data_IF_958253815730
#
_entry.id   IF_958253815730
#
_cell.length_a   1.000
_cell.length_b   1.000
_cell.length_c   1.000
_cell.angle_alpha   90.00
_cell.angle_beta   90.00
_cell.angle_gamma   90.00
#
_symmetry.space_group_name_H-M   'P 1'
#
loop_
_entity.id
_entity.type
_entity.pdbx_description
1 polymer ?
#
# COMPACT_ATOMS: atom_id res chain seq x y z
N UNK A 1 3.95 -7.74 -21.21
CA UNK A 1 4.85 -7.20 -19.63
C UNK A 1 6.05 -8.13 -19.32
N UNK A 2 7.45 -7.52 -19.37
CA UNK A 2 8.16 -8.73 -19.15
C UNK A 2 7.82 -9.11 -17.80
N UNK A 3 8.17 -9.95 -17.24
CA UNK A 3 8.23 -10.82 -16.20
C UNK A 3 8.41 -10.40 -14.62
N UNK A 4 7.47 -9.67 -13.95
CA UNK A 4 8.18 -9.00 -12.68
C UNK A 4 9.01 -9.43 -11.90
N UNK A 5 9.15 -11.19 -11.76
CA UNK A 5 9.82 -11.62 -10.98
C UNK A 5 11.76 -11.44 -11.60
N UNK A 6 11.90 -11.46 -13.15
CA UNK A 6 12.89 -10.55 -13.65
C UNK A 6 13.27 -9.32 -13.47
N UNK A 7 12.79 -8.47 -12.99
CA UNK A 7 12.97 -7.45 -12.79
C UNK A 7 13.88 -7.39 -11.40
N UNK A 8 13.17 -8.36 -10.48
CA UNK A 8 13.41 -8.15 -8.79
C UNK A 8 14.47 -9.48 -8.63
N UNK A 9 15.09 -10.16 -9.54
CA UNK A 9 15.87 -11.50 -9.34
C UNK A 9 17.75 -10.05 -9.38
N UNK A 10 17.85 -9.53 -9.14
CA UNK A 10 18.75 -8.71 -9.00
C UNK A 10 19.48 -8.89 -10.19
N UNK A 11 19.58 -9.65 -11.48
CA UNK A 11 21.31 -10.03 -12.24
C UNK A 11 21.56 -11.08 -11.71
N UNK A 12 20.38 -12.08 -11.21
CA UNK A 12 20.84 -13.09 -10.57
C UNK A 12 21.49 -13.56 -8.98
N UNK A 13 21.25 -12.59 -8.43
CA UNK A 13 22.22 -12.40 -7.33
C UNK A 13 21.93 -13.84 -6.23
N UNK A 14 22.46 -14.07 -5.17
CA UNK A 14 22.00 -15.22 -4.29
C UNK A 14 22.16 -14.80 -2.93
N UNK A 15 22.71 -13.81 -3.03
CA UNK A 15 22.85 -12.99 -1.59
C UNK A 15 21.99 -11.53 -1.70
N UNK A 16 20.93 -12.20 -1.46
CA UNK A 16 19.71 -10.82 -1.65
C UNK A 16 18.72 -10.71 -0.26
N UNK A 17 19.31 -9.60 0.55
CA UNK A 17 18.25 -10.19 1.73
C UNK A 17 17.07 -9.57 1.82
N UNK A 18 15.82 -10.20 1.87
CA UNK A 18 14.54 -8.60 1.70
C UNK A 18 14.72 -8.37 3.32
N UNK A 19 13.91 -7.28 3.55
CA UNK A 19 13.54 -7.05 4.85
C UNK A 19 12.21 -6.31 4.80
N UNK A 20 11.34 -6.58 5.77
CA UNK A 20 10.08 -6.36 5.81
C UNK A 20 9.79 -4.77 6.87
N UNK A 21 10.81 -3.83 6.78
CA UNK A 21 10.19 -2.69 7.95
C UNK A 21 9.04 -1.84 7.42
N UNK A 22 8.21 -2.91 7.35
CA UNK A 22 6.25 -1.83 7.05
C UNK A 22 6.29 -0.72 8.55
N UNK A 23 5.68 -0.08 8.50
CA UNK A 23 5.29 1.03 9.36
C UNK A 23 6.25 2.05 9.58
N UNK A 24 7.61 1.64 9.18
CA UNK A 24 8.56 2.89 9.57
C UNK A 24 8.62 4.06 9.35
N UNK A 25 7.90 4.71 8.23
CA UNK A 25 7.62 5.80 8.07
C UNK A 25 6.77 6.70 9.32
N UNK A 26 6.01 5.93 9.50
CA UNK A 26 5.52 6.49 10.92
C UNK A 26 6.06 7.38 11.76
N UNK A 27 7.17 7.10 11.60
CA UNK A 27 8.30 7.60 13.08
C UNK A 27 8.35 8.79 12.32
N UNK A 28 8.55 9.25 11.43
CA UNK A 28 8.72 10.95 10.50
C UNK A 28 7.40 11.67 10.63
N UNK A 29 6.15 11.38 11.01
CA UNK A 29 5.59 12.14 12.30
C UNK A 29 5.24 12.97 13.68
N UNK A 30 5.84 14.31 13.08
CA UNK A 30 5.95 14.22 14.39
C UNK A 30 5.19 15.67 14.98
N UNK A 31 4.17 15.77 14.37
CA UNK A 31 3.45 17.08 14.25
C UNK A 31 2.06 17.39 15.45
N UNK A 32 1.80 15.47 15.77
CA UNK A 32 0.71 15.71 16.73
C UNK A 32 -0.56 16.31 16.33
N UNK A 33 -0.85 16.77 15.04
CA UNK A 33 -2.37 17.50 14.72
C UNK A 33 -2.99 16.87 14.53
N UNK A 34 -2.92 15.38 14.62
CA UNK A 34 -4.05 15.35 14.76
C UNK A 34 -3.92 14.00 16.25
N UNK A 35 -5.58 13.42 16.85
CA UNK A 35 -4.91 12.37 18.05
C UNK A 35 -4.36 11.17 17.15
N UNK A 36 -3.66 10.86 17.45
CA UNK A 36 -3.16 9.48 16.91
C UNK A 36 -3.21 8.23 18.25
N UNK A 37 -4.21 7.38 18.44
CA UNK A 37 -4.57 6.09 19.04
C UNK A 37 -3.36 5.28 18.66
N UNK A 38 -2.37 4.56 19.30
CA UNK A 38 -1.63 3.30 18.93
C UNK A 38 -2.24 2.37 19.10
N UNK A 39 -2.59 1.75 18.68
CA UNK A 39 -3.19 0.18 18.36
C UNK A 39 -1.83 -0.36 18.13
N UNK A 40 -1.67 -1.24 19.00
CA UNK A 40 -0.13 -2.13 19.19
C UNK A 40 -0.38 -3.46 18.24
N UNK A 41 -2.00 -3.96 18.45
CA UNK A 41 -2.31 -5.26 17.79
C UNK A 41 -2.40 -5.16 16.47
N UNK A 42 -2.67 -3.69 16.01
CA UNK A 42 -3.15 -3.49 14.94
C UNK A 42 -1.42 -3.61 13.62
N UNK A 43 -0.78 -2.76 14.48
CA UNK A 43 0.62 -3.02 14.10
C UNK A 43 1.26 -4.09 14.08
N UNK A 44 1.49 -5.05 14.59
CA UNK A 44 1.85 -6.48 14.88
C UNK A 44 1.46 -6.90 13.63
N UNK A 45 0.13 -7.33 13.49
CA UNK A 45 -0.30 -7.41 12.43
C UNK A 45 -0.41 -6.83 10.79
N UNK A 46 -0.06 -5.88 11.04
CA UNK A 46 0.58 -5.03 9.61
C UNK A 46 2.00 -5.81 9.45
N UNK A 47 2.96 -5.75 10.35
CA UNK A 47 4.23 -6.28 10.09
C UNK A 47 4.29 -7.86 9.60
N UNK A 48 3.23 -8.70 9.87
CA UNK A 48 3.27 -9.88 9.32
C UNK A 48 2.66 -10.03 8.09
N UNK A 49 2.73 -8.60 7.36
CA UNK A 49 2.65 -8.53 5.84
C UNK A 49 3.54 -9.13 5.12
N UNK A 50 4.99 -8.98 6.12
CA UNK A 50 6.22 -9.24 5.14
C UNK A 50 6.06 -10.65 4.46
N UNK A 51 5.21 -11.49 4.78
CA UNK A 51 4.48 -12.64 4.46
C UNK A 51 4.91 -12.31 2.91
N UNK A 52 4.40 -11.10 2.60
CA UNK A 52 3.90 -11.11 1.04
C UNK A 52 5.29 -11.02 0.26
N UNK A 53 6.19 -10.79 0.91
CA UNK A 53 8.38 -10.77 0.32
C UNK A 53 8.31 -12.12 -0.36
N UNK A 54 7.91 -13.01 0.33
CA UNK A 54 7.85 -14.56 -0.26
C UNK A 54 7.18 -14.53 -1.70
N UNK A 55 6.88 -13.72 -2.40
CA UNK A 55 5.93 -13.89 -3.29
C UNK A 55 6.50 -13.50 -4.47
N UNK A 56 7.54 -12.27 -4.05
CA UNK A 56 8.94 -11.81 -5.03
C UNK A 56 10.01 -12.39 -4.94
N UNK A 57 10.80 -12.57 -3.75
CA UNK A 57 11.75 -12.71 -3.57
C UNK A 57 12.01 -14.41 -4.46
N UNK A 58 13.36 -14.61 -4.94
CA UNK A 58 13.63 -15.39 -5.51
C UNK A 58 13.58 -16.45 -4.29
N UNK A 59 13.92 -18.34 -4.47
CA UNK A 59 14.31 -19.25 -4.18
C UNK A 59 15.35 -19.19 -3.57
N UNK A 60 16.31 -18.69 -3.96
CA UNK A 60 17.78 -18.69 -3.24
C UNK A 60 18.03 -17.21 -2.44
N UNK A 61 16.99 -16.50 -2.37
CA UNK A 61 17.30 -15.19 -1.35
C UNK A 61 16.41 -15.43 -0.20
N UNK A 62 17.39 -14.83 0.51
CA UNK A 62 16.75 -15.00 2.22
C UNK A 62 15.56 -13.73 2.29
N UNK A 63 14.85 -14.16 2.94
CA UNK A 63 13.35 -13.10 3.35
C UNK A 63 13.29 -13.00 5.07
N UNK A 64 13.71 -12.08 5.72
CA UNK A 64 13.93 -11.55 6.83
C UNK A 64 12.63 -11.63 7.82
N UNK A 65 11.81 -12.45 8.75
CA UNK A 65 10.76 -12.37 9.44
C UNK A 65 10.89 -11.59 11.18
N UNK A 66 10.25 -11.25 11.37
CA UNK A 66 9.56 -10.83 12.40
C UNK A 66 8.90 -11.76 13.37
N UNK A 67 8.01 -12.65 12.55
CA UNK A 67 7.05 -13.03 13.14
C UNK A 67 6.99 -14.28 12.31
N UNK A 68 6.83 -15.44 12.70
CA UNK A 68 7.42 -17.12 11.92
C UNK A 68 5.92 -17.63 11.59
N UNK A 69 5.97 -17.48 10.12
CA UNK A 69 4.41 -17.74 9.16
C UNK A 69 4.52 -19.57 9.88
N UNK A 70 2.82 -19.66 10.06
CA UNK A 70 2.98 -20.83 10.38
C UNK A 70 3.14 -22.18 9.10
N UNK A 71 3.82 -23.11 9.96
CA UNK A 71 4.06 -24.24 8.47
C UNK A 71 3.20 -24.50 7.92
N UNK A 72 1.77 -24.87 8.47
CA UNK A 72 0.29 -24.98 6.98
C UNK A 72 0.05 -24.18 6.27
N UNK A 73 0.52 -22.55 6.01
CA UNK A 73 0.23 -21.43 5.62
C UNK A 73 1.54 -21.80 4.61
N UNK A 74 2.92 -21.47 5.04
CA UNK A 74 4.02 -22.10 4.12
C UNK A 74 4.10 -23.14 3.14
N UNK A 75 3.48 -24.33 3.72
CA UNK A 75 3.01 -25.75 2.96
C UNK A 75 1.69 -25.44 1.67
N UNK A 76 1.08 -24.42 2.39
CA UNK A 76 0.20 -24.18 1.45
C UNK A 76 0.38 -23.43 0.18
N UNK A 77 1.31 -22.02 -0.05
CA UNK A 77 2.05 -21.44 -0.51
C UNK A 77 3.06 -22.34 -1.53
N UNK A 78 3.91 -23.07 -0.95
CA UNK A 78 4.36 -24.41 -1.95
C UNK A 78 3.52 -25.60 -2.50
N UNK A 79 2.11 -25.58 -2.40
CA UNK A 79 1.35 -26.12 -2.95
C UNK A 79 0.45 -25.55 -4.06
N UNK A 80 0.62 -24.30 -3.96
CA UNK A 80 0.13 -23.12 -4.85
C UNK A 80 1.59 -22.86 -5.91
N UNK A 81 2.28 -23.35 -5.82
CA UNK A 81 3.30 -23.13 -6.54
C UNK A 81 4.59 -22.34 -6.69
N UNK A 82 4.57 -21.58 -5.33
CA UNK A 82 5.22 -20.52 -5.03
C UNK A 82 6.82 -20.99 -4.70
N UNK A 83 7.89 -20.73 -4.67
CA UNK A 83 9.29 -21.01 -4.64
C UNK A 83 9.54 -20.51 -3.61
N UNK A 84 9.37 -21.10 -2.28
CA UNK A 84 9.89 -20.34 -1.22
C UNK A 84 11.26 -19.74 -0.99
N UNK A 85 11.45 -18.55 -0.95
CA UNK A 85 12.77 -18.52 -0.36
C UNK A 85 13.71 -19.17 0.82
N UNK A 86 14.93 -18.84 1.15
CA UNK A 86 15.47 -19.18 2.58
C UNK A 86 14.38 -18.08 3.52
N UNK A 87 13.62 -18.55 4.54
CA UNK A 87 13.27 -17.86 5.81
C UNK A 87 14.45 -17.97 6.38
N UNK A 88 14.64 -15.82 6.79
CA UNK A 88 15.62 -16.33 8.45
C UNK A 88 15.09 -15.45 9.11
N UNK A 89 14.96 -15.62 10.74
CA UNK A 89 14.50 -15.17 11.80
C UNK A 89 15.59 -13.63 12.02
N UNK A 90 14.85 -13.13 12.43
CA UNK A 90 15.47 -11.48 13.17
C UNK A 90 16.62 -11.49 13.23
N UNK A 91 16.39 -12.61 14.59
CA UNK A 91 17.50 -12.80 15.36
C UNK A 91 18.67 -13.44 15.01
N UNK A 92 18.55 -14.35 14.09
CA UNK A 92 19.75 -14.77 12.82
C UNK A 92 20.43 -13.77 11.67
N UNK A 93 19.36 -12.71 11.62
CA UNK A 93 19.69 -11.80 10.10
C UNK A 93 21.19 -11.41 10.37
N UNK A 94 21.74 -10.89 11.89
CA UNK A 94 23.08 -10.48 11.39
C UNK A 94 24.08 -11.64 11.02
N UNK A 95 23.76 -12.77 10.65
CA UNK A 95 24.94 -13.81 9.99
C UNK A 95 24.73 -13.85 8.52
N UNK A 96 23.71 -12.85 8.03
CA UNK A 96 23.44 -12.71 6.88
C UNK A 96 24.63 -12.12 6.40
N UNK A 97 25.20 -12.23 5.26
CA UNK A 97 25.76 -10.90 4.47
C UNK A 97 25.46 -10.43 2.71
N UNK A 98 25.10 -9.12 2.63
CA UNK A 98 24.75 -9.49 1.14
C UNK A 98 24.03 -7.91 0.81
N UNK A 99 23.46 -8.18 -0.14
CA UNK A 99 22.38 -6.90 -0.77
C UNK A 99 21.06 -7.18 -0.08
N UNK A 100 20.95 -5.66 0.72
CA UNK A 100 19.29 -5.50 1.27
C UNK A 100 18.44 -5.32 0.57
N UNK A 101 17.09 -5.23 0.26
CA UNK A 101 16.27 -5.52 -0.28
C UNK A 101 15.26 -4.67 0.96
N UNK A 102 15.02 -3.57 1.32
CA UNK A 102 14.00 -2.82 2.34
C UNK A 102 12.75 -2.83 1.60
N UNK A 103 11.50 -2.90 2.47
CA UNK A 103 10.09 -2.23 2.08
C UNK A 103 10.64 -0.94 1.89
N UNK A 104 11.01 -0.11 3.25
CA UNK A 104 11.24 0.77 2.68
C UNK A 104 12.78 1.57 3.24
N UNK A 105 13.44 2.11 2.65
CA UNK A 105 14.74 2.79 2.86
C UNK A 105 15.00 4.23 3.37
N UNK A 106 14.90 3.97 4.90
CA UNK A 106 15.00 5.15 5.93
C UNK A 106 16.39 5.24 6.65
N UNK A 107 16.51 6.29 6.83
CA UNK A 107 17.83 6.63 7.83
C UNK A 107 18.22 6.21 8.66
N UNK A 108 17.33 4.96 9.63
CA UNK A 108 17.91 3.96 10.64
C UNK A 108 18.64 2.30 9.72
N UNK A 109 18.21 2.49 8.61
CA UNK A 109 18.45 1.14 7.75
C UNK A 109 19.68 1.68 7.22
N UNK A 110 20.41 3.16 6.52
CA UNK A 110 21.22 3.38 5.95
C UNK A 110 22.43 3.53 7.19
N UNK A 111 22.65 3.84 8.56
CA UNK A 111 23.06 4.09 9.43
C UNK A 111 23.56 2.49 9.72
N UNK A 112 22.56 1.50 9.78
CA UNK A 112 22.99 0.12 10.01
C UNK A 112 23.76 -0.32 8.72
N UNK A 113 23.55 0.06 7.55
CA UNK A 113 24.42 -1.11 6.71
C UNK A 113 25.51 -0.12 6.23
N UNK A 114 25.43 1.44 6.57
CA UNK A 114 27.12 1.90 6.92
C UNK A 114 27.85 1.00 7.54
N UNK A 115 27.45 0.93 8.87
CA UNK A 115 28.24 0.17 10.21
C UNK A 115 29.10 -1.20 9.61
N UNK A 116 28.12 -2.12 9.02
CA UNK A 116 28.77 -3.15 8.43
C UNK A 116 28.85 -3.27 7.12
N UNK A 117 29.20 -2.14 6.47
CA UNK A 117 29.26 -2.14 5.18
C UNK A 117 28.32 -2.86 4.14
N UNK A 118 27.19 -2.62 4.13
CA UNK A 118 26.21 -3.29 3.06
C UNK A 118 25.99 -2.62 2.29
N UNK A 119 25.63 -3.34 0.89
CA UNK A 119 24.69 -2.44 -0.16
C UNK A 119 23.36 -2.60 0.28
N UNK A 120 22.62 -1.42 -0.34
CA UNK A 120 21.23 -1.43 -0.04
C UNK A 120 20.92 -0.80 -1.40
N UNK A 121 19.38 -1.78 -1.53
CA UNK A 121 18.20 -1.18 -2.82
C UNK A 121 18.09 0.02 -3.08
N UNK A 122 17.96 0.53 -3.87
CA UNK A 122 16.75 1.96 -3.91
C UNK A 122 17.99 3.13 -3.95
N UNK A 123 17.13 4.66 -3.91
CA UNK A 123 17.80 5.64 -3.65
C UNK A 123 17.92 6.04 -1.93
N UNK A 124 18.87 7.08 -1.84
CA UNK A 124 19.16 7.07 -0.68
C UNK A 124 17.97 7.97 0.29
N UNK A 125 18.00 7.70 1.80
CA UNK A 125 16.73 7.93 2.57
C UNK A 125 16.05 8.92 2.34
N UNK A 126 16.96 10.48 2.00
CA UNK A 126 16.47 11.13 2.23
C UNK A 126 15.12 11.68 0.81
N UNK A 127 15.92 11.10 -0.01
CA UNK A 127 14.43 11.19 -1.69
C UNK A 127 13.53 10.64 -1.07
N UNK A 128 13.36 8.98 -0.16
CA UNK A 128 12.56 8.18 0.53
C UNK A 128 11.72 9.17 0.74
N UNK A 129 11.80 9.67 2.00
CA UNK A 129 11.12 10.26 3.04
C UNK A 129 11.06 11.52 2.28
N UNK A 130 11.95 12.36 1.47
CA UNK A 130 11.21 13.37 0.64
C UNK A 130 9.67 13.34 0.03
N UNK A 131 9.46 12.07 -1.03
CA UNK A 131 8.55 11.93 -1.82
C UNK A 131 7.44 10.69 -0.97
N UNK A 132 8.08 10.45 0.26
CA UNK A 132 6.60 10.05 0.99
C UNK A 132 5.86 11.35 1.48
N UNK A 133 6.43 12.55 1.64
CA UNK A 133 5.74 13.81 2.46
C UNK A 133 4.57 14.07 1.38
N UNK A 134 3.22 14.29 2.13
CA UNK A 134 2.46 14.61 1.12
C UNK A 134 2.46 15.92 0.99
N UNK A 135 2.94 17.16 1.56
CA UNK A 135 2.77 18.52 1.50
C UNK A 135 4.04 18.83 0.07
N UNK A 136 4.97 17.82 0.42
CA UNK A 136 6.49 18.08 -0.46
C UNK A 136 5.96 17.49 -2.31
N UNK A 137 5.02 16.56 -2.08
CA UNK A 137 4.90 15.79 -3.25
C UNK A 137 3.13 17.20 -3.96
N UNK A 138 2.73 17.10 -3.21
CA UNK A 138 1.71 18.53 -3.17
C UNK A 138 2.58 19.60 -4.36
N UNK A 139 3.20 20.47 -3.49
CA UNK A 139 4.19 21.31 -3.79
C UNK A 139 4.52 21.01 -5.16
N UNK A 140 5.92 19.54 -5.37
CA UNK A 140 6.26 19.03 -6.53
C UNK A 140 4.98 19.11 -7.86
N UNK A 141 4.01 18.53 -7.35
CA UNK A 141 2.82 18.35 -8.32
C UNK A 141 2.29 19.77 -9.34
N UNK A 142 2.10 20.40 -8.35
CA UNK A 142 1.98 22.01 -8.57
C UNK A 142 2.93 22.38 -9.49
N UNK A 143 4.14 22.74 -8.93
CA UNK A 143 5.62 23.29 -9.70
C UNK A 143 5.70 22.55 -11.07
N UNK A 144 5.81 21.23 -11.25
CA UNK A 144 5.20 20.64 -12.27
C UNK A 144 3.98 20.33 -12.82
N UNK A 145 3.21 21.71 -13.01
CA UNK A 145 1.88 21.61 -13.33
C UNK A 145 1.04 20.48 -13.57
N UNK A 146 1.07 19.35 -12.65
CA UNK A 146 0.05 18.25 -13.01
C UNK A 146 -1.29 18.88 -11.72
N UNK A 147 -2.27 18.24 -12.46
CA UNK A 147 -3.38 18.79 -12.14
C UNK A 147 -3.14 18.21 -10.47
N UNK A 148 -3.77 19.03 -9.29
CA UNK A 148 -3.72 18.41 -7.97
C UNK A 148 -5.52 19.01 -7.51
N UNK A 149 -5.80 17.99 -6.42
CA UNK A 149 -7.48 18.26 -5.71
C UNK A 149 -7.28 19.64 -5.19
N UNK A 150 -8.85 20.26 -5.41
CA UNK A 150 -9.25 21.72 -4.70
C UNK A 150 -8.80 21.75 -3.18
N UNK A 151 -7.99 22.62 -2.40
CA UNK A 151 -7.60 22.77 -1.07
C UNK A 151 -6.29 23.52 -0.90
N UNK A 152 -5.88 23.51 -0.11
CA UNK A 152 -4.41 24.32 0.29
C UNK A 152 -3.54 23.32 1.00
N UNK A 153 -2.33 23.83 1.12
CA UNK A 153 -1.27 24.09 2.42
C UNK A 153 -1.66 25.11 3.31
N UNK A 154 -2.21 24.76 4.48
CA UNK A 154 -2.23 25.58 5.74
C UNK A 154 -1.29 25.43 6.81
N UNK A 155 -1.15 26.62 7.21
CA UNK A 155 0.23 26.75 8.33
C UNK A 155 -0.72 26.67 9.53
N UNK A 156 -1.79 27.38 9.89
CA UNK A 156 -2.26 27.83 11.13
C UNK A 156 -4.23 27.93 11.14
N UNK A 157 -4.49 27.90 12.18
CA UNK A 157 -6.13 28.26 12.15
C UNK A 157 -7.15 28.73 11.07
N UNK A 158 -5.53 30.11 11.26
CA UNK A 158 -6.84 31.14 10.29
C UNK A 158 -6.80 30.58 8.95
N UNK A 159 -5.64 30.10 8.49
CA UNK A 159 -5.59 29.52 6.81
C UNK A 159 -6.55 28.18 6.69
N UNK A 160 -6.21 27.74 7.71
CA UNK A 160 -7.45 26.65 7.65
C UNK A 160 -8.97 27.26 7.92
N UNK A 161 -9.39 27.89 8.11
CA UNK A 161 -10.61 28.20 8.65
C UNK A 161 -10.83 28.86 7.04
N UNK A 162 -10.11 30.22 6.36
CA UNK A 162 -10.38 30.40 5.12
C UNK A 162 -10.55 29.41 3.84
N UNK A 163 -9.47 28.29 3.82
CA UNK A 163 -9.67 27.24 2.91
C UNK A 163 -10.86 26.56 3.31
N UNK A 164 -11.55 26.50 4.42
CA UNK A 164 -12.81 25.76 4.67
C UNK A 164 -13.48 26.06 4.15
N UNK A 165 -13.81 27.42 4.14
CA UNK A 165 -15.26 28.59 3.69
C UNK A 165 -14.97 28.65 2.17
N UNK A 166 -13.59 28.50 1.58
CA UNK A 166 -13.18 28.32 -0.40
C UNK A 166 -13.92 27.45 -0.50
N UNK A 167 -13.61 25.99 0.19
CA UNK A 167 -13.89 24.94 -0.53
C UNK A 167 -15.35 24.71 -0.26
N UNK A 168 -16.11 25.26 0.77
CA UNK A 168 -18.18 25.18 0.78
C UNK A 168 -18.52 26.08 -0.22
N UNK A 169 -17.81 27.38 -0.47
CA UNK A 169 -18.08 28.14 -1.69
C UNK A 169 -18.15 27.10 -3.18
N UNK A 170 -17.01 26.16 -3.18
CA UNK A 170 -16.92 25.37 -4.63
C UNK A 170 -17.77 24.24 -4.26
N UNK A 171 -19.04 23.92 -3.38
CA UNK A 171 -19.66 23.11 -3.14
C UNK A 171 -18.91 22.02 -2.42
N UNK A 172 -18.17 21.87 -1.87
CA UNK A 172 -17.43 20.17 -0.93
C UNK A 172 -18.43 20.23 -0.29
N UNK A 173 -19.19 19.07 0.23
CA UNK A 173 -20.30 18.28 1.60
C UNK A 173 -18.65 17.84 2.26
N UNK A 174 -17.64 17.63 1.42
CA UNK A 174 -16.79 16.48 2.56
C UNK A 174 -15.21 17.28 2.43
N UNK A 175 -14.95 17.37 3.38
CA UNK A 175 -12.96 17.39 3.17
C UNK A 175 -11.98 16.79 3.91
N UNK A 176 -11.02 16.68 3.60
CA UNK A 176 -10.17 16.02 4.59
C UNK A 176 -8.39 16.52 5.14
N UNK A 177 -8.12 16.54 6.27
CA UNK A 177 -7.46 17.14 6.66
C UNK A 177 -6.59 16.32 6.69
N UNK A 178 -5.48 16.63 5.88
CA UNK A 178 -3.96 15.55 5.98
C UNK A 178 -2.75 16.10 6.86
N UNK A 179 -1.97 15.28 7.24
CA UNK A 179 -0.75 15.84 8.14
C UNK A 179 0.29 14.89 7.19
N UNK A 180 1.63 15.58 7.28
CA UNK A 180 2.73 15.53 6.32
C UNK A 180 3.39 14.02 5.90
N UNK A 181 3.50 13.22 6.75
CA UNK A 181 3.52 11.92 6.99
C UNK A 181 2.15 10.75 7.39
N UNK A 182 2.01 9.72 7.10
CA UNK A 182 1.39 8.66 7.41
C UNK A 182 0.81 8.16 6.31
N UNK A 183 0.52 6.86 6.73
CA UNK A 183 0.10 5.76 5.53
C UNK A 183 -0.94 4.80 5.87
N UNK A 184 -1.94 4.30 5.09
CA UNK A 184 -2.79 3.14 5.40
C UNK A 184 -4.22 3.43 6.11
N UNK A 185 -3.90 5.42 5.45
CA UNK A 185 -5.52 5.55 6.59
C UNK A 185 -4.74 6.55 7.69
N UNK A 186 -4.01 6.33 7.99
CA UNK A 186 -2.86 6.86 9.58
C UNK A 186 -2.44 8.39 8.68
N UNK A 187 -2.82 9.80 9.61
CA UNK A 187 -2.49 10.98 9.24
C UNK A 187 -3.67 11.89 8.29
N UNK A 188 -4.98 10.85 8.17
CA UNK A 188 -6.02 11.54 7.55
C UNK A 188 -7.09 11.85 8.47
N UNK A 189 -7.83 12.70 8.38
CA UNK A 189 -9.52 13.20 9.08
C UNK A 189 -10.30 13.63 8.04
N UNK A 190 -11.08 12.75 7.32
CA UNK A 190 -11.92 13.07 7.06
C UNK A 190 -13.58 14.11 7.98
N UNK A 191 -13.38 15.30 7.49
CA UNK A 191 -15.03 16.03 8.21
C UNK A 191 -15.79 16.54 7.20
N UNK A 192 -16.85 15.52 7.54
CA UNK A 192 -18.23 15.17 6.96
C UNK A 192 -19.35 16.47 7.22
N UNK A 193 -18.92 17.21 8.35
CA UNK A 193 -19.60 18.79 8.60
C UNK A 193 -18.69 19.74 8.99
N UNK A 194 -19.45 20.97 9.21
CA UNK A 194 -19.10 22.00 9.95
C UNK A 194 -18.75 21.83 11.43
N UNK A 195 -19.11 20.74 12.02
CA UNK A 195 -19.26 20.66 13.46
C UNK A 195 -17.31 19.40 13.61
N UNK A 196 -17.34 18.77 12.83
CA UNK A 196 -16.03 17.97 12.65
C UNK A 196 -15.30 18.82 12.42
N UNK A 197 -14.87 20.38 11.67
CA UNK A 197 -14.33 21.04 11.34
C UNK A 197 -13.42 21.91 12.80
N UNK A 198 -15.13 22.64 12.65
CA UNK A 198 -15.17 23.09 14.04
C UNK A 198 -13.73 22.74 15.15
N UNK A 199 -14.18 21.25 15.59
CA UNK A 199 -13.85 20.47 16.72
C UNK A 199 -12.12 20.55 16.28
N UNK A 200 -11.86 20.05 15.02
CA UNK A 200 -10.33 19.79 14.88
C UNK A 200 -9.69 21.19 14.95
N UNK A 201 -10.45 22.29 13.99
CA UNK A 201 -9.55 23.77 14.53
C UNK A 201 -9.59 24.09 15.63
N UNK A 202 -10.38 23.65 16.45
CA UNK A 202 -10.17 24.39 18.17
C UNK A 202 -9.44 23.37 18.80
N UNK A 203 -9.26 22.22 18.49
CA UNK A 203 -7.69 21.28 18.88
C UNK A 203 -6.51 21.81 18.48
N UNK A 204 -6.61 22.14 17.10
CA UNK A 204 -5.42 22.87 16.35
C UNK A 204 -5.04 23.96 17.38
N UNK A 205 -5.73 24.90 17.74
CA UNK A 205 -5.77 26.07 18.32
C UNK A 205 -4.85 26.19 19.46
N UNK A 206 -5.69 25.11 20.61
CA UNK A 206 -5.35 24.91 21.82
C UNK A 206 -4.63 24.16 21.75
N UNK A 207 -3.57 23.60 20.79
CA UNK A 207 -2.48 22.68 20.83
C UNK A 207 -1.68 23.54 20.33
N UNK A 208 -1.47 24.87 19.96
CA UNK A 208 -0.54 25.86 18.98
C UNK A 208 0.22 24.53 17.82
N UNK A 209 -0.34 24.19 17.47
CA UNK A 209 0.10 23.58 16.16
C UNK A 209 0.84 24.23 14.82
N UNK A 210 1.87 23.70 14.80
CA UNK A 210 2.97 24.79 14.48
C UNK A 210 3.04 23.95 12.96
N UNK A 211 2.56 23.72 12.00
CA UNK A 211 3.32 22.68 10.81
C UNK A 211 2.85 23.19 9.75
N UNK A 212 2.51 22.68 8.36
CA UNK A 212 2.39 22.48 6.68
C UNK A 212 0.93 21.21 7.70
N UNK A 213 0.07 21.39 7.18
CA UNK A 213 -1.54 20.39 7.34
C UNK A 213 -1.91 20.77 5.87
N UNK A 214 -2.63 19.70 4.98
CA UNK A 214 -3.20 19.80 3.78
C UNK A 214 -4.83 19.83 3.70
N UNK A 215 -5.75 21.05 3.40
CA UNK A 215 -7.09 21.09 3.78
C UNK A 215 -7.82 21.02 2.20
N UNK A 216 -7.57 19.46 1.83
CA UNK A 216 -9.01 19.32 0.43
C UNK A 216 -10.39 19.52 0.71
N UNK A 217 -11.09 19.55 -0.61
CA UNK A 217 -12.14 18.62 -0.55
C UNK A 217 -11.99 17.63 -1.27
N UNK A 218 -13.18 16.76 -0.63
CA UNK A 218 -13.22 15.23 -0.74
C UNK A 218 -14.17 15.30 -2.27
N UNK A 219 -13.43 15.01 -3.49
CA UNK A 219 -13.62 15.05 -4.57
C UNK A 219 -14.76 13.83 -4.15
N UNK A 220 -15.82 14.03 -5.58
CA UNK A 220 -17.14 12.65 -5.85
C UNK A 220 -15.81 11.68 -6.94
N UNK A 221 -15.56 10.56 -5.98
CA UNK A 221 -14.36 9.92 -6.88
C UNK A 221 -15.01 8.67 -7.60
N UNK A 222 -14.81 8.94 -8.73
CA UNK A 222 -15.58 7.54 -10.31
C UNK A 222 -14.62 6.22 -9.64
N UNK A 223 -13.01 6.56 -9.85
CA UNK A 223 -12.06 5.58 -9.81
C UNK A 223 -10.97 5.99 -9.22
N UNK A 224 -10.16 5.42 -7.98
CA UNK A 224 -9.41 4.82 -7.39
C UNK A 224 -8.29 4.07 -7.80
N UNK A 225 -7.00 4.85 -8.72
CA UNK A 225 -6.83 4.01 -9.29
C UNK A 225 -5.05 4.42 -8.35
N UNK A 226 -4.18 2.99 -8.76
CA UNK A 226 -2.83 3.17 -8.09
C UNK A 226 -1.97 2.60 -9.28
N UNK A 227 -0.81 3.63 -9.84
CA UNK A 227 0.15 2.95 -10.98
C UNK A 227 1.75 2.40 -9.55
N UNK A 228 2.15 1.31 -10.33
CA UNK A 228 3.47 0.65 -9.83
C UNK A 228 4.65 1.57 -10.82
N UNK A 229 5.67 1.88 -10.39
CA UNK A 229 6.59 2.34 -11.50
C UNK A 229 8.09 1.61 -10.49
N UNK A 230 8.86 1.33 -11.55
CA UNK A 230 10.27 1.16 -11.25
C UNK A 230 11.16 2.08 -11.97
N UNK A 231 11.97 2.77 -10.87
CA UNK A 231 13.20 3.90 -11.46
C UNK A 231 14.56 2.74 -11.70
N UNK A 232 15.30 3.12 -12.60
CA UNK A 232 16.58 2.74 -12.43
C UNK A 232 17.47 3.15 -13.68
N UNK A 233 18.65 2.75 -13.24
CA UNK A 233 19.67 3.55 -14.75
C UNK A 233 19.34 3.05 -15.74
N UNK A 234 19.13 2.14 -16.32
CA UNK A 234 19.46 1.57 -17.41
C UNK A 234 18.12 1.42 -18.08
N UNK A 235 16.71 1.53 -17.42
CA UNK A 235 15.39 1.43 -17.91
C UNK A 235 14.48 1.37 -16.71
N UNK A 236 13.73 2.29 -16.76
CA UNK A 236 12.78 2.74 -16.23
C UNK A 236 10.93 2.15 -16.56
N UNK A 237 10.47 1.88 -15.74
CA UNK A 237 8.93 1.07 -16.30
C UNK A 237 7.77 1.27 -15.35
N UNK A 238 6.87 1.51 -16.19
CA UNK A 238 5.46 1.48 -15.43
C UNK A 238 4.60 -0.03 -15.31
N UNK A 239 5.16 -0.62 -14.13
CA UNK A 239 4.76 -2.12 -13.96
C UNK A 239 3.49 -2.41 -13.83
N UNK A 240 2.37 -2.27 -13.60
CA UNK A 240 1.25 -1.80 -13.82
C UNK A 240 0.38 -0.49 -13.42
N UNK A 241 -1.11 -0.42 -13.69
CA UNK A 241 -2.01 0.36 -13.65
C UNK A 241 -3.30 -0.83 -12.80
N UNK A 242 -3.89 -0.59 -11.57
CA UNK A 242 -4.53 -1.26 -10.89
C UNK A 242 -5.79 -0.21 -10.23
N UNK A 243 -6.65 -0.62 -9.57
CA UNK A 243 -7.73 0.18 -9.00
C UNK A 243 -7.77 -0.54 -7.68
N UNK A 244 -7.89 0.93 -6.29
CA UNK A 244 -7.85 0.52 -4.71
C UNK A 244 -9.53 0.44 -4.97
N UNK A 245 -10.14 -0.96 -4.02
CA UNK A 245 -11.33 -0.63 -3.83
C UNK A 245 -11.21 -0.26 -2.29
N UNK A 246 -11.97 1.04 -2.05
CA UNK A 246 -12.19 2.06 -1.03
C UNK A 246 -13.49 2.72 -0.49
N UNK A 247 -13.81 2.26 0.47
CA UNK A 247 -15.32 2.37 0.92
C UNK A 247 -15.49 3.96 1.88
N UNK A 248 -16.25 4.36 1.83
CA UNK A 248 -16.93 6.03 1.76
C UNK A 248 -15.79 6.53 2.88
N UNK A 249 -15.48 5.96 3.90
CA UNK A 249 -14.72 6.61 4.83
C UNK A 249 -13.40 6.71 4.77
N UNK A 250 -12.94 6.27 3.03
CA UNK A 250 -11.56 6.33 2.75
C UNK A 250 -10.76 4.56 3.12
N UNK A 251 -11.56 3.69 3.75
CA UNK A 251 -10.89 2.64 3.92
C UNK A 251 -10.45 1.69 2.70
N UNK A 252 -8.99 1.34 2.80
CA UNK A 252 -8.99 -0.19 1.85
C UNK A 252 -9.65 -0.61 1.82
N UNK A 253 -9.94 -1.56 1.22
CA UNK A 253 -10.51 -3.04 1.20
C UNK A 253 -9.87 -4.06 -0.15
N UNK A 254 -9.69 -3.39 -0.63
CA UNK A 254 -8.63 -4.62 -1.18
C UNK A 254 -7.99 -3.82 -3.08
N UNK A 255 -7.66 -4.50 -3.72
CA UNK A 255 -7.41 -4.45 -5.63
C UNK A 255 -8.20 -4.88 -6.52
N UNK A 256 -8.45 -3.92 -7.60
CA UNK A 256 -8.61 -4.71 -8.94
C UNK A 256 -7.55 -4.87 -9.75
N UNK A 257 -6.78 -5.84 -9.82
CA UNK A 257 -5.60 -5.80 -10.79
C UNK A 257 -6.26 -5.78 -12.23
N UNK A 258 -7.39 -5.86 -12.42
CA UNK A 258 -7.59 -6.10 -13.96
C UNK A 258 -8.75 -4.69 -14.01
N UNK A 259 -8.65 -3.64 -14.26
CA UNK A 259 -9.59 -2.69 -14.12
C UNK A 259 -9.96 -2.23 -15.91
N UNK A 260 -10.54 -1.99 -16.22
CA UNK A 260 -11.03 -2.22 -17.63
C UNK A 260 -11.34 -0.35 -18.19
N UNK A 261 -10.30 0.15 -18.37
CA UNK A 261 -10.93 1.64 -18.73
C UNK A 261 -11.08 1.62 -20.11
N UNK A 262 -11.59 3.16 -20.77
CA UNK A 262 -11.56 3.80 -22.33
C UNK A 262 -10.08 3.99 -22.48
N UNK A 263 -9.69 3.78 -23.82
CA UNK A 263 -8.99 4.03 -24.84
C UNK A 263 -8.27 5.23 -24.11
N UNK A 264 -8.69 6.59 -24.42
CA UNK A 264 -8.19 7.86 -24.43
C UNK A 264 -8.11 8.07 -22.41
N UNK A 265 -8.68 7.50 -21.75
CA UNK A 265 -8.13 7.66 -20.26
C UNK A 265 -7.25 7.09 -19.72
N UNK A 266 -6.71 5.53 -20.55
CA UNK A 266 -5.58 5.26 -20.10
C UNK A 266 -4.49 5.13 -20.59
N UNK A 267 -4.60 5.78 -21.64
CA UNK A 267 -3.40 6.86 -22.63
C UNK A 267 -3.30 8.15 -21.78
N UNK A 268 -4.13 8.66 -21.62
CA UNK A 268 -3.60 9.75 -20.69
C UNK A 268 -2.95 9.45 -19.05
N UNK A 269 -3.64 8.59 -18.60
CA UNK A 269 -2.80 8.17 -17.09
C UNK A 269 -1.33 7.60 -17.92
N UNK A 270 -1.32 7.07 -18.51
CA UNK A 270 0.08 5.97 -18.61
C UNK A 270 1.11 7.47 -19.37
N UNK A 271 0.43 8.17 -20.02
CA UNK A 271 1.37 9.81 -20.29
C UNK A 271 1.88 10.39 -18.73
N UNK A 272 0.73 10.27 -18.12
CA UNK A 272 1.37 11.24 -16.72
C UNK A 272 2.20 10.21 -16.39
N UNK A 273 2.25 8.89 -16.10
CA UNK A 273 3.24 8.01 -15.01
C UNK A 273 4.30 8.04 -15.84
N UNK A 274 4.20 8.02 -17.25
CA UNK A 274 5.64 8.28 -17.82
C UNK A 274 6.62 9.46 -17.86
N UNK A 275 5.72 10.51 -17.25
CA UNK A 275 6.28 11.82 -16.88
C UNK A 275 6.42 12.04 -15.42
N UNK A 276 5.90 11.05 -14.55
CA UNK A 276 5.97 11.07 -13.20
C UNK A 276 8.08 9.77 -13.02
N UNK A 277 7.77 9.59 -13.70
CA UNK A 277 9.20 8.81 -14.08
C UNK A 277 10.08 9.56 -14.67
N UNK A 278 10.07 10.03 -15.10
CA UNK A 278 11.07 11.31 -15.84
C UNK A 278 11.21 12.26 -14.74
N UNK A 279 10.65 12.50 -14.31
CA UNK A 279 10.71 13.54 -13.23
C UNK A 279 11.67 13.46 -12.17
N UNK A 280 11.04 11.77 -11.68
CA UNK A 280 11.76 10.99 -10.54
C UNK A 280 13.53 10.87 -10.51
N UNK A 281 13.41 10.27 -12.04
CA UNK A 281 14.53 9.35 -12.72
C UNK A 281 15.41 11.26 -12.45
N UNK A 282 15.16 12.28 -12.81
CA UNK A 282 16.33 13.90 -12.81
C UNK A 282 16.50 13.99 -11.47
N UNK A 283 15.54 13.96 -10.43
CA UNK A 283 15.69 14.30 -9.09
C UNK A 283 16.38 13.19 -8.18
N UNK A 284 17.10 12.32 -9.02
CA UNK A 284 17.85 11.17 -8.55
C UNK A 284 17.13 9.68 -7.93
N UNK A 285 16.03 9.94 -7.86
CA UNK A 285 15.51 8.49 -7.39
C UNK A 285 15.52 7.31 -8.14
N UNK A 286 16.29 5.93 -7.65
CA UNK A 286 15.90 5.06 -8.03
C UNK A 286 15.15 4.14 -7.03
N UNK A 287 14.70 2.95 -7.57
CA UNK A 287 13.37 2.00 -6.96
C UNK A 287 12.66 1.80 -7.47
N UNK A 288 11.28 1.58 -6.12
CA UNK A 288 9.74 1.46 -6.73
C UNK A 288 9.21 2.19 -6.14
N UNK A 289 8.37 2.45 -7.00
CA UNK A 289 7.33 3.94 -6.47
C UNK A 289 5.77 3.27 -6.89
N UNK A 290 5.01 3.31 -5.57
CA UNK A 290 3.07 3.38 -5.76
C UNK A 290 3.06 5.38 -6.22
N UNK A 291 2.39 4.98 -6.89
CA UNK A 291 1.77 6.75 -7.56
C UNK A 291 -0.11 6.32 -7.03
N UNK A 292 -0.61 6.74 -5.99
CA UNK A 292 -1.70 7.12 -5.70
C UNK A 292 -2.60 8.26 -7.06
N UNK A 293 -3.47 7.93 -7.65
CA UNK A 293 -4.12 8.73 -8.47
C UNK A 293 -5.76 8.72 -8.38
N UNK A 294 -6.72 9.24 -8.59
CA UNK A 294 -7.99 9.42 -9.30
C UNK A 294 -8.87 9.72 -10.01
N UNK A 295 -9.66 9.78 -10.75
CA UNK A 295 -10.60 10.01 -11.85
C UNK A 295 -12.11 10.63 -10.43
N UNK A 296 -12.21 11.88 -11.05
CA UNK A 296 -13.74 12.04 -10.34
C UNK A 296 -15.08 11.94 -11.57
N UNK A 297 -16.23 11.85 -10.74
CA UNK A 297 -17.67 11.90 -11.15
C UNK A 297 -17.33 12.63 -12.83
N UNK A 298 -16.40 13.81 -12.67
CA UNK A 298 -16.57 14.98 -13.64
C UNK A 298 -15.59 14.69 -14.64
N UNK A 299 -15.09 12.89 -14.69
CA UNK A 299 -14.18 12.25 -16.00
C UNK A 299 -12.50 13.15 -15.37
N UNK A 300 -12.21 13.83 -14.60
CA UNK A 300 -11.03 14.47 -14.58
C UNK A 300 -10.06 13.69 -13.92
N UNK A 301 -8.64 13.35 -14.50
CA UNK A 301 -7.89 12.91 -13.86
C UNK A 301 -7.11 13.86 -13.06
N UNK A 302 -6.83 13.28 -11.90
CA UNK A 302 -5.50 14.25 -10.85
C UNK A 302 -4.48 12.72 -10.52
N UNK A 303 -3.48 12.64 -10.98
CA UNK A 303 -2.84 11.93 -10.80
C UNK A 303 -1.70 11.71 -10.26
N UNK A 304 -1.60 12.84 -9.06
CA UNK A 304 -0.56 12.63 -7.99
C UNK A 304 -1.79 13.20 -6.81
N UNK A 305 -2.05 11.50 -5.80
CA UNK A 305 -2.45 11.98 -4.74
C UNK A 305 -1.61 11.92 -3.62
N UNK A 306 -0.98 10.88 -3.85
CA UNK A 306 0.12 10.21 -2.97
C UNK A 306 1.10 9.28 -3.92
N UNK A 307 2.22 9.91 -3.30
CA UNK A 307 3.37 9.11 -3.72
C UNK A 307 4.23 8.44 -2.57
N UNK A 308 3.93 7.23 -2.67
CA UNK A 308 4.56 5.51 -2.23
C UNK A 308 6.37 5.59 -2.45
N UNK A 309 7.18 6.14 -1.79
CA UNK A 309 8.77 5.78 -2.42
C UNK A 309 9.54 4.72 -1.89
N UNK A 310 8.09 3.25 -2.04
CA UNK A 310 8.70 2.27 -1.33
C UNK A 310 7.83 1.21 -2.36
N UNK A 311 8.62 -0.54 -1.84
CA UNK A 311 7.70 -1.23 -2.24
C UNK A 311 6.19 -1.38 -1.74
N UNK A 312 5.23 -1.62 -2.65
CA UNK A 312 4.06 -2.23 -2.11
C UNK A 312 2.92 -2.95 -1.76
N UNK A 313 2.31 -3.46 -1.37
CA UNK A 313 1.14 -4.77 -1.92
C UNK A 313 1.31 -5.01 -2.87
N UNK A 314 0.87 -4.49 -3.66
CA UNK A 314 0.69 -4.50 -5.04
C UNK A 314 1.65 -4.52 -5.86
N UNK A 315 3.00 -4.23 -5.67
CA UNK A 315 4.56 -4.94 -5.97
C UNK A 315 4.92 -6.34 -5.88
N UNK A 316 4.35 -6.98 -4.79
CA UNK A 316 5.06 -7.49 -3.91
C UNK A 316 3.99 -9.30 -4.48
N UNK A 317 3.05 -8.50 -5.62
CA UNK A 317 1.86 -9.44 -5.92
C UNK A 317 2.14 -9.77 -7.67
N UNK A 318 3.20 -9.42 -8.25
CA UNK A 318 3.24 -9.18 -9.51
C UNK A 318 3.68 -10.34 -9.97
N UNK A 319 4.20 -11.10 -9.63
CA UNK A 319 4.66 -12.40 -10.22
C UNK A 319 3.84 -13.18 -10.17
N UNK A 320 2.88 -13.45 -9.61
CA UNK A 320 1.58 -14.07 -8.87
C UNK A 320 0.91 -13.52 -9.69
N UNK A 321 0.25 -12.53 -9.97
CA UNK A 321 -1.05 -11.77 -11.03
C UNK A 321 -0.51 -11.97 -12.37
N UNK A 322 0.62 -11.63 -12.77
CA UNK A 322 1.09 -12.09 -14.20
C UNK A 322 0.93 -13.66 -14.26
N UNK A 323 1.37 -14.70 -13.81
CA UNK A 323 0.92 -16.00 -14.15
C UNK A 323 -0.63 -15.94 -13.75
N UNK A 324 -1.56 -15.47 -13.27
CA UNK A 324 -2.87 -15.57 -13.19
C UNK A 324 -3.50 -14.65 -14.29
N UNK A 325 -2.89 -13.82 -14.80
CA UNK A 325 -3.53 -13.40 -16.07
C UNK A 325 -3.00 -14.12 -17.46
N UNK A 326 -2.06 -15.10 -16.77
CA UNK A 326 -1.81 -16.52 -18.46
C UNK A 326 -3.31 -17.63 -18.48
N UNK A 327 -4.85 -16.88 -17.61
CA UNK A 327 -5.78 -17.96 -17.60
C UNK A 327 -6.80 -17.39 -17.55
N UNK A 328 -6.92 -16.29 -15.87
CA UNK A 328 -7.79 -15.50 -15.67
C UNK A 328 -8.16 -14.42 -16.27
N UNK A 329 -9.12 -13.88 -16.76
CA UNK A 329 -10.06 -12.52 -16.87
C UNK A 329 -9.73 -11.27 -15.54
N UNK A 330 -10.23 -12.03 -14.71
CA UNK A 330 -10.69 -11.34 -13.49
C UNK A 330 -9.74 -11.99 -12.13
N UNK A 331 -9.17 -10.73 -11.70
CA UNK A 331 -8.28 -10.69 -10.68
C UNK A 331 -8.58 -9.78 -9.67
N UNK A 332 -8.96 -9.82 -8.27
CA UNK A 332 -8.76 -9.02 -7.33
C UNK A 332 -8.82 -9.61 -5.77
N UNK A 333 -8.24 -8.13 -5.29
CA UNK A 333 -7.87 -8.81 -3.52
C UNK A 333 -8.91 -8.37 -2.73
N UNK A 334 -9.07 -8.98 -1.31
CA UNK A 334 -10.01 -8.62 -0.28
C UNK A 334 -8.77 -8.80 0.69
N UNK A 335 -9.28 -7.97 1.90
CA UNK A 335 -8.55 -7.97 2.56
C UNK A 335 -10.16 -7.97 4.22
N UNK A 336 -9.70 -8.91 5.38
CA UNK A 336 -10.38 -9.07 6.01
C UNK A 336 -9.88 -8.99 7.40
N UNK A 337 -10.55 -8.24 8.55
CA UNK A 337 -10.19 -8.07 9.73
C UNK A 337 -11.08 -8.68 10.43
N UNK A 338 -10.75 -9.61 11.38
CA UNK A 338 -11.77 -10.18 12.46
C UNK A 338 -11.38 -10.95 13.95
N UNK A 339 -12.20 -10.72 14.98
CA UNK A 339 -11.14 -11.21 16.32
C UNK A 339 -12.29 -12.66 16.48
N UNK A 340 -11.32 -13.68 16.96
CA UNK A 340 -12.48 -14.39 17.60
C UNK A 340 -12.07 -14.89 19.43
N UNK A 341 -12.54 -15.87 20.23
CA UNK A 341 -12.11 -16.26 21.00
C UNK A 341 -10.77 -17.79 20.75
N UNK A 342 -11.43 -17.93 19.71
CA UNK A 342 -10.58 -19.10 19.40
C UNK A 342 -9.59 -18.99 18.85
N UNK A 343 -8.36 -19.66 18.70
CA UNK A 343 -7.43 -20.11 18.07
C UNK A 343 -7.24 -20.30 16.65
N UNK A 344 -8.16 -20.29 15.52
CA UNK A 344 -7.79 -20.11 14.19
C UNK A 344 -6.56 -20.47 13.93
N UNK A 345 -6.20 -21.79 13.53
CA UNK A 345 -4.96 -22.40 12.59
C UNK A 345 -5.63 -21.99 11.19
N UNK A 346 -4.13 -21.61 10.54
CA UNK A 346 -4.68 -21.35 8.88
C UNK A 346 -5.29 -22.64 8.41
N UNK A 347 -5.25 -23.70 8.72
CA UNK A 347 -5.78 -25.04 8.07
C UNK A 347 -7.51 -25.11 8.49
N UNK A 348 -8.02 -24.00 9.15
CA UNK A 348 -9.40 -24.31 9.62
C UNK A 348 -10.50 -22.86 8.72
N UNK A 349 -9.23 -22.27 8.65
CA UNK A 349 -9.65 -20.71 7.94
C UNK A 349 -9.57 -20.81 6.51
N UNK A 350 -8.53 -21.80 5.66
CA UNK A 350 -8.57 -22.41 4.55
C UNK A 350 -9.75 -23.20 4.19
N UNK A 351 -10.17 -24.42 5.02
CA UNK A 351 -11.37 -25.03 4.82
C UNK A 351 -12.47 -24.34 5.04
N UNK A 352 -12.85 -23.62 5.39
CA UNK A 352 -13.99 -22.88 6.02
C UNK A 352 -14.28 -21.94 4.82
N UNK A 353 -12.89 -21.14 3.58
CA UNK A 353 -13.04 -20.44 2.90
C UNK A 353 -13.37 -21.34 1.29
N UNK A 354 -12.68 -22.93 1.69
CA UNK A 354 -12.69 -23.48 0.75
C UNK A 354 -14.28 -23.81 0.10
N UNK A 355 -14.86 -24.33 1.94
CA UNK A 355 -16.23 -24.74 1.85
C UNK A 355 -17.25 -23.96 0.77
N UNK A 356 -17.15 -22.32 1.52
CA UNK A 356 -17.76 -21.55 1.40
C UNK A 356 -17.95 -20.42 -0.40
N UNK A 357 -16.73 -20.63 -0.80
CA UNK A 357 -16.49 -20.31 -1.95
C UNK A 357 -16.86 -20.79 -3.31
N UNK A 358 -16.43 -22.31 -3.21
CA UNK A 358 -16.86 -22.98 -4.19
C UNK A 358 -16.25 -22.84 -5.43
N UNK A 359 -15.24 -22.31 -6.02
CA UNK A 359 -14.80 -21.46 -7.33
C UNK A 359 -14.85 -22.49 -8.61
N UNK A 360 -15.26 -23.91 -8.65
CA UNK A 360 -15.30 -24.19 -9.83
C UNK A 360 -14.11 -24.59 -10.32
N UNK A 361 -13.92 -25.11 -11.56
CA UNK A 361 -12.80 -25.37 -12.86
C UNK A 361 -12.20 -24.01 -13.05
N UNK A 362 -12.99 -22.70 -13.53
CA UNK A 362 -12.81 -21.18 -13.97
C UNK A 362 -12.38 -20.53 -13.19
N UNK A 363 -11.96 -21.00 -11.54
CA UNK A 363 -11.65 -20.02 -10.73
C UNK A 363 -11.31 -20.36 -9.59
N UNK A 364 -10.70 -19.65 -8.71
CA UNK A 364 -9.73 -20.13 -7.97
C UNK A 364 -9.92 -18.62 -6.53
N UNK A 365 -9.39 -18.56 -5.90
CA UNK A 365 -8.42 -17.96 -4.77
C UNK A 365 -7.10 -18.42 -4.40
N UNK A 366 -6.49 -17.44 -3.78
CA UNK A 366 -4.63 -17.39 -2.74
C UNK A 366 -5.01 -16.25 -2.07
N UNK A 367 -4.35 -17.18 -1.07
CA UNK A 367 -4.47 -16.81 0.83
C UNK A 367 -2.85 -16.40 0.59
N UNK A 368 -2.82 -14.76 0.48
CA UNK A 368 -1.29 -14.39 0.54
C UNK A 368 -0.59 -13.47 1.77
N UNK A 369 -1.43 -13.51 3.00
CA UNK A 369 -1.16 -13.22 3.95
C UNK A 369 -2.51 -13.69 4.96
N UNK A 370 -1.65 -14.35 6.02
CA UNK A 370 -2.38 -15.16 7.29
C UNK A 370 -1.45 -14.52 8.29
N UNK A 371 -2.33 -13.55 9.21
CA UNK A 371 -1.50 -12.05 9.80
C UNK A 371 -2.28 -12.98 11.35
N UNK A 372 -2.01 -13.18 12.59
CA UNK A 372 -2.91 -13.44 13.93
C UNK A 372 -2.26 -12.78 14.94
N UNK A 373 -3.06 -12.37 15.95
CA UNK A 373 -2.08 -11.87 17.28
C UNK A 373 -2.98 -12.02 18.22
N UNK A 374 -2.86 -12.97 19.43
CA UNK A 374 -3.22 -12.54 20.36
C UNK A 374 -3.46 -11.68 21.29
N UNK A 375 -4.25 -10.65 22.01
CA UNK A 375 -4.64 -9.69 23.09
C UNK A 375 -6.05 -9.72 23.44
N UNK A 376 -5.41 -9.37 24.88
CA UNK A 376 -6.36 -10.48 25.98
C UNK A 376 -6.70 -11.64 25.85
N UNK A 377 -8.33 -11.56 25.94
CA UNK A 377 -9.00 -12.81 25.86
C UNK A 377 -9.18 -13.44 24.32
N UNK A 378 -9.12 -12.55 23.25
CA UNK A 378 -9.17 -12.66 21.99
C UNK A 378 -8.24 -12.69 21.01
N UNK A 379 -8.50 -13.55 19.91
CA UNK A 379 -7.25 -13.72 18.35
C UNK A 379 -7.94 -12.50 17.74
N UNK A 380 -6.78 -11.63 16.99
CA UNK A 380 -7.20 -10.53 16.29
C UNK A 380 -6.34 -11.07 14.99
N UNK A 381 -7.01 -10.91 13.57
CA UNK A 381 -6.56 -11.72 12.34
C UNK A 381 -6.83 -10.52 11.04
N UNK A 382 -5.42 -10.88 10.84
CA UNK A 382 -5.13 -10.51 9.31
C UNK A 382 -5.07 -10.62 7.62
N UNK A 383 -6.01 -11.23 7.28
CA UNK A 383 -6.72 -12.13 5.92
C UNK A 383 -6.05 -11.20 4.60
N UNK A 384 -5.52 -11.77 3.92
CA UNK A 384 -5.50 -11.02 2.55
C UNK A 384 -5.24 -12.30 1.48
N UNK A 385 -6.50 -12.26 0.61
CA UNK A 385 -7.06 -13.15 -0.23
C UNK A 385 -7.02 -12.74 -1.64
N UNK A 386 -6.41 -13.69 -2.94
CA UNK A 386 -6.75 -13.06 -4.16
C UNK A 386 -7.81 -13.97 -4.42
N UNK A 387 -9.16 -13.24 -5.32
CA UNK A 387 -9.86 -14.10 -6.12
C UNK A 387 -9.47 -14.07 -7.48
N UNK A 388 -9.83 -14.75 -8.53
CA UNK A 388 -9.70 -15.10 -9.69
C UNK A 388 -10.21 -15.80 -10.29
N UNK A 389 -10.88 -14.82 -11.47
CA UNK A 389 -12.41 -16.56 -12.42
C UNK A 389 -11.78 -15.74 -13.64
N UNK A 390 -12.46 -16.65 -14.78
CA UNK A 390 -12.68 -16.88 -16.07
C UNK A 390 -14.06 -15.77 -16.21
N UNK A 391 -15.13 -15.57 -15.02
CA UNK A 391 -16.52 -14.95 -15.70
C UNK A 391 -16.44 -13.87 -13.85
N UNK A 392 -17.06 -12.61 -14.45
CA UNK A 392 -17.28 -12.01 -13.61
C UNK A 392 -18.18 -11.74 -12.57
N UNK A 393 -19.46 -12.08 -13.23
CA UNK A 393 -20.33 -12.70 -12.33
C UNK A 393 -19.91 -13.82 -11.36
N UNK A 394 -19.27 -14.76 -11.71
CA UNK A 394 -18.80 -15.89 -10.51
C UNK A 394 -17.54 -15.66 -9.74
N UNK A 395 -17.03 -14.51 -10.24
CA UNK A 395 -15.81 -13.86 -8.92
C UNK A 395 -16.83 -12.88 -8.24
N UNK A 396 -17.54 -11.93 -8.85
CA UNK A 396 -18.70 -11.06 -7.85
C UNK A 396 -19.23 -11.86 -6.57
N UNK A 397 -19.56 -12.85 -7.31
CA UNK A 397 -20.15 -13.88 -6.28
C UNK A 397 -19.69 -14.34 -5.00
N UNK A 398 -18.31 -14.79 -5.37
CA UNK A 398 -17.43 -15.42 -4.51
C UNK A 398 -16.94 -13.78 -3.59
N UNK A 399 -16.08 -13.03 -4.27
CA UNK A 399 -16.13 -11.54 -3.46
C UNK A 399 -17.60 -11.48 -2.42
N UNK A 400 -18.90 -11.47 -2.95
CA UNK A 400 -20.14 -11.14 -1.91
C UNK A 400 -19.71 -12.05 -0.31
N UNK A 401 -19.69 -13.06 -0.87
CA UNK A 401 -19.58 -13.99 -0.05
C UNK A 401 -18.71 -14.16 0.89
N UNK A 402 -17.40 -13.85 0.73
CA UNK A 402 -16.38 -13.77 1.38
C UNK A 402 -16.78 -12.15 2.10
N UNK A 403 -16.88 -11.27 2.06
CA UNK A 403 -17.24 -10.00 2.34
C UNK A 403 -18.11 -10.17 3.04
N UNK A 404 -19.30 -11.32 3.21
CA UNK A 404 -20.11 -11.96 4.85
C UNK A 404 -19.87 -12.54 5.74
N UNK A 405 -18.70 -13.34 4.96
CA UNK A 405 -18.51 -14.53 6.18
C UNK A 405 -17.97 -14.19 7.17
N UNK A 406 -18.36 -14.75 8.26
CA UNK A 406 -17.81 -14.90 9.33
C UNK A 406 -17.15 -15.80 9.99
N UNK A 407 -15.90 -15.47 10.79
CA UNK A 407 -15.08 -16.76 11.57
C UNK A 407 -15.31 -16.89 12.84
N UNK A 408 -15.41 -17.84 13.30
CA UNK A 408 -15.53 -17.64 15.14
C UNK A 408 -15.41 -19.19 15.36
#
# INVERSE_FOLDING_TARGET
MKDPATLFDFEGRNDVIWFGNMNQEQSWDQTRALPVMTDHVQNELVLQQEQQLLLIASKDHHVIFHHQPEAAFLAYLKKRGVQLPQITQKEDAFKLKGFIVPYLFDESLEQEAFIENRRIYGSNPKLVKRFNHKVFTRRWAEKHQFKVTCGAICQNADELKRTYEELREKNFSKMVLKIPYGSSGKGLRILKNERDFMQLLTFIERRKIQTDLILEGWHPIKRSLNAQLLIQDKESHLLSITEQKINEDGIYLGTDFAPVYEMDKKREYEESMHRIIELLYEEGYRGVVGVDSIIDEDEQLIPIIEINARFTQVTYLLPIICRFFSTYEYIESRLKRFSCSADLPFEDILKAITKALNPGEDGGFFIYTFGKKRADDMWHYRLFILFYHMKKEKQDKMLTIFDEMEFS
#
